data_IF_521705449411
#
_entry.id   IF_521705449411
#
_cell.length_a   1.000
_cell.length_b   1.000
_cell.length_c   1.000
_cell.angle_alpha   90.00
_cell.angle_beta   90.00
_cell.angle_gamma   90.00
#
_symmetry.space_group_name_H-M   'P 1'
#
loop_
_entity.id
_entity.type
_entity.pdbx_description
1 polymer ?
#
# COMPACT_ATOMS: atom_id res chain seq x y z
N UNK A 1 46.09 33.78 -63.10
CA UNK A 1 45.82 34.09 -62.23
C UNK A 1 44.53 34.86 -61.03
N UNK A 2 45.19 34.17 -59.91
CA UNK A 2 44.18 34.94 -59.00
C UNK A 2 43.39 33.59 -58.13
N UNK A 3 43.74 33.07 -57.11
CA UNK A 3 43.27 32.38 -55.89
C UNK A 3 42.17 33.55 -55.10
N UNK A 4 41.22 33.16 -54.79
CA UNK A 4 40.34 33.85 -53.93
C UNK A 4 39.37 32.64 -53.13
N UNK A 5 39.99 31.72 -51.86
CA UNK A 5 38.90 31.00 -51.00
C UNK A 5 37.90 31.89 -50.61
N UNK A 6 36.94 31.39 -50.26
CA UNK A 6 36.20 31.83 -48.64
C UNK A 6 34.99 30.70 -48.69
N UNK A 7 35.51 30.35 -47.39
CA UNK A 7 34.69 29.21 -46.23
C UNK A 7 33.36 29.41 -46.00
N UNK A 8 32.33 28.38 -45.93
CA UNK A 8 30.84 28.89 -45.51
C UNK A 8 31.11 27.32 -45.13
N UNK A 9 30.81 27.10 -43.56
CA UNK A 9 30.64 26.20 -42.44
C UNK A 9 29.86 24.90 -42.71
N UNK A 10 30.47 24.02 -43.02
CA UNK A 10 29.81 22.87 -42.58
C UNK A 10 28.62 22.63 -41.08
N UNK A 11 27.49 22.74 -41.00
CA UNK A 11 26.17 22.69 -39.98
C UNK A 11 26.39 21.65 -39.01
N UNK A 12 26.94 21.10 -38.02
CA UNK A 12 26.87 19.89 -37.56
C UNK A 12 25.21 19.84 -37.33
N UNK A 13 24.67 18.89 -38.08
CA UNK A 13 23.44 18.14 -37.36
C UNK A 13 23.80 17.60 -36.07
N UNK A 14 23.54 18.30 -34.40
CA UNK A 14 23.84 17.07 -33.41
C UNK A 14 22.47 17.13 -33.11
N UNK A 15 22.21 15.67 -32.44
CA UNK A 15 20.38 15.04 -32.25
C UNK A 15 19.96 15.77 -31.54
N UNK A 16 18.86 16.40 -31.35
CA UNK A 16 17.76 16.40 -30.21
C UNK A 16 16.72 14.91 -29.93
N UNK A 17 17.37 14.35 -29.94
CA UNK A 17 17.04 13.32 -29.29
C UNK A 17 16.93 12.48 -28.31
N UNK A 18 18.13 12.96 -27.70
CA UNK A 18 18.17 12.88 -26.35
C UNK A 18 18.25 13.27 -24.82
N UNK A 19 16.81 14.16 -24.65
CA UNK A 19 16.35 15.31 -23.71
C UNK A 19 15.04 14.98 -23.14
N UNK A 20 14.60 13.64 -23.35
CA UNK A 20 13.03 13.24 -23.94
C UNK A 20 13.25 11.35 -22.81
N UNK A 21 14.27 11.94 -22.25
CA UNK A 21 13.88 10.35 -20.97
C UNK A 21 14.32 10.41 -19.70
N UNK A 22 14.42 11.87 -19.24
CA UNK A 22 14.44 11.76 -17.28
C UNK A 22 13.60 12.27 -17.03
N UNK A 23 11.96 11.97 -17.40
CA UNK A 23 10.66 12.70 -16.70
C UNK A 23 10.00 11.97 -16.32
N UNK A 24 10.07 10.55 -16.16
CA UNK A 24 9.08 9.61 -15.87
C UNK A 24 9.64 8.94 -14.87
N UNK A 25 10.24 9.03 -13.79
CA UNK A 25 10.41 8.81 -12.51
C UNK A 25 9.23 9.08 -11.63
N UNK A 26 7.72 8.03 -11.86
CA UNK A 26 7.03 8.16 -11.15
C UNK A 26 7.42 7.34 -9.77
N UNK A 27 7.25 8.10 -8.74
CA UNK A 27 7.30 7.72 -7.10
C UNK A 27 7.20 6.23 -7.18
N UNK A 28 7.91 4.78 -7.27
CA UNK A 28 7.05 3.78 -6.81
C UNK A 28 6.80 3.46 -5.56
N UNK A 29 5.64 3.19 -5.27
CA UNK A 29 4.99 3.28 -3.88
C UNK A 29 5.72 1.22 -3.43
N UNK A 30 5.74 2.09 -2.10
CA UNK A 30 6.16 1.08 -1.09
C UNK A 30 5.22 0.20 -0.75
N UNK A 31 4.90 -0.42 -0.76
CA UNK A 31 3.81 -1.53 0.26
C UNK A 31 4.41 -2.00 1.54
N UNK A 32 4.41 -2.06 2.45
CA UNK A 32 5.02 -2.93 3.89
C UNK A 32 4.16 -4.11 3.88
N UNK A 33 4.18 -5.28 3.69
CA UNK A 33 3.80 -6.22 3.97
C UNK A 33 4.24 -7.04 5.57
N UNK A 34 3.55 -7.48 6.30
CA UNK A 34 3.58 -8.30 7.63
C UNK A 34 3.46 -9.19 7.67
N UNK A 35 4.03 -10.43 7.76
CA UNK A 35 4.25 -11.73 7.83
C UNK A 35 4.25 -12.35 9.55
N UNK A 36 3.18 -13.10 9.68
CA UNK A 36 3.05 -13.45 11.70
C UNK A 36 3.03 -15.08 10.86
N UNK A 37 4.15 -15.73 11.21
CA UNK A 37 3.97 -17.06 11.41
C UNK A 37 3.02 -17.48 12.65
N UNK A 38 2.24 -18.51 12.36
CA UNK A 38 1.26 -19.48 13.11
C UNK A 38 1.78 -21.09 13.24
N UNK A 39 2.44 -21.07 13.76
CA UNK A 39 2.48 -22.99 13.69
C UNK A 39 1.67 -23.26 14.92
N UNK A 40 0.83 -24.58 13.97
CA UNK A 40 0.12 -25.52 14.89
C UNK A 40 -1.14 -24.45 15.00
N UNK A 41 -1.55 -23.94 14.12
CA UNK A 41 -2.82 -22.73 14.48
C UNK A 41 -3.57 -23.08 13.06
N UNK A 42 -4.89 -23.63 13.55
CA UNK A 42 -5.85 -23.90 11.92
C UNK A 42 -6.43 -22.78 11.60
N UNK A 43 -6.34 -22.91 10.18
CA UNK A 43 -7.20 -21.42 9.33
C UNK A 43 -8.38 -21.00 10.49
N UNK A 44 -9.46 -21.77 10.82
CA UNK A 44 -10.65 -21.70 11.47
C UNK A 44 -9.79 -20.56 12.56
N UNK A 45 -9.32 -21.32 13.42
CA UNK A 45 -8.95 -20.63 13.88
C UNK A 45 -8.00 -18.87 14.28
N UNK A 46 -7.31 -19.16 13.30
CA UNK A 46 -6.75 -17.63 13.03
C UNK A 46 -7.71 -16.67 12.34
N UNK A 47 -8.71 -17.30 11.65
CA UNK A 47 -9.52 -16.16 11.34
C UNK A 47 -10.49 -15.96 11.48
N UNK A 48 -11.06 -16.63 12.98
CA UNK A 48 -11.79 -16.42 14.13
C UNK A 48 -11.01 -15.04 15.08
N UNK A 49 -9.70 -15.20 15.48
CA UNK A 49 -8.85 -14.46 16.37
C UNK A 49 -8.25 -13.29 15.46
N UNK A 50 -8.73 -13.20 14.03
CA UNK A 50 -8.08 -12.39 13.61
C UNK A 50 -9.33 -10.94 12.92
N UNK A 51 -10.75 -11.95 13.19
CA UNK A 51 -12.21 -11.35 12.99
C UNK A 51 -12.40 -10.63 14.65
N UNK A 52 -11.86 -11.51 15.59
CA UNK A 52 -12.20 -10.64 16.91
C UNK A 52 -10.75 -9.64 17.34
N UNK A 53 -10.15 -9.36 16.62
CA UNK A 53 -8.73 -8.78 16.56
C UNK A 53 -9.29 -7.04 16.15
N UNK A 54 -9.73 -7.07 15.09
CA UNK A 54 -10.16 -5.96 14.00
C UNK A 54 -12.00 -5.20 14.39
N UNK A 55 -12.51 -6.61 15.14
CA UNK A 55 -14.05 -6.26 15.48
C UNK A 55 -13.74 -4.88 16.95
N UNK A 56 -12.86 -5.74 17.76
CA UNK A 56 -12.14 -5.01 19.14
C UNK A 56 -11.60 -3.60 18.57
N UNK A 57 -11.56 -3.12 17.56
CA UNK A 57 -10.61 -2.26 17.37
C UNK A 57 -11.57 -1.05 16.34
N UNK A 58 -13.06 -1.71 16.41
CA UNK A 58 -14.38 -0.93 15.87
C UNK A 58 -13.73 -0.50 14.17
N UNK A 59 -13.14 -1.76 13.30
CA UNK A 59 -13.41 -2.52 12.01
C UNK A 59 -14.38 -3.16 11.99
N UNK A 60 -15.03 -3.07 10.77
CA UNK A 60 -15.61 -4.20 9.79
C UNK A 60 -15.40 -4.89 8.80
N UNK A 61 -15.66 -6.48 8.72
CA UNK A 61 -15.53 -6.95 7.84
C UNK A 61 -16.16 -6.73 6.42
N UNK A 62 -15.44 -6.77 5.48
CA UNK A 62 -15.66 -6.20 4.19
C UNK A 62 -15.62 -7.13 3.50
N UNK A 63 -14.76 -8.09 3.30
CA UNK A 63 -15.08 -8.96 2.69
C UNK A 63 -14.54 -10.81 3.86
N UNK A 64 -14.91 -11.45 3.46
CA UNK A 64 -13.85 -12.97 4.15
C UNK A 64 -14.79 -14.01 3.28
N UNK A 65 -13.52 -14.42 2.88
CA UNK A 65 -13.47 -16.03 2.02
C UNK A 65 -12.02 -17.00 2.92
N UNK A 66 -13.08 -17.90 3.87
CA UNK A 66 -12.30 -18.95 4.57
C UNK A 66 -11.50 -19.59 3.20
N UNK A 67 -12.31 -20.65 2.32
CA UNK A 67 -11.62 -21.48 1.16
C UNK A 67 -10.16 -20.81 0.62
N UNK A 68 -10.16 -19.68 0.41
CA UNK A 68 -8.60 -18.60 0.36
C UNK A 68 -8.08 -18.29 1.39
N UNK A 69 -8.50 -18.28 2.61
CA UNK A 69 -7.88 -17.95 3.54
C UNK A 69 -7.75 -16.22 3.74
N UNK A 70 -8.87 -15.32 2.86
CA UNK A 70 -8.77 -14.48 3.09
C UNK A 70 -9.47 -13.32 3.53
N UNK A 71 -9.31 -12.22 4.61
CA UNK A 71 -10.29 -11.86 5.18
C UNK A 71 -9.46 -10.16 4.85
N UNK A 72 -10.51 -9.04 4.69
CA UNK A 72 -10.33 -7.84 4.88
C UNK A 72 -11.32 -7.21 5.49
N UNK A 73 -10.85 -6.14 6.18
CA UNK A 73 -11.91 -4.89 7.08
C UNK A 73 -11.47 -4.01 7.22
N UNK A 74 -12.32 -2.49 7.27
CA UNK A 74 -12.36 -1.21 6.92
C UNK A 74 -13.27 -0.70 8.26
N UNK A 75 -12.77 0.59 8.51
CA UNK A 75 -13.20 1.35 9.73
C UNK A 75 -14.52 1.99 8.67
N UNK A 76 -15.62 2.22 9.45
CA UNK A 76 -16.50 3.61 9.17
C UNK A 76 -15.69 4.47 8.36
N UNK A 77 -15.82 4.79 6.70
CA UNK A 77 -15.59 6.49 6.84
C UNK A 77 -15.75 7.55 6.95
N UNK A 78 -14.62 8.26 7.69
CA UNK A 78 -14.91 9.73 8.48
C UNK A 78 -14.74 10.53 7.19
N UNK A 79 -16.27 11.39 6.39
CA UNK A 79 -15.87 12.46 5.81
C UNK A 79 -15.57 13.83 7.04
N UNK A 80 -14.73 14.91 6.35
CA UNK A 80 -14.62 15.83 6.61
C UNK A 80 -14.40 17.00 5.82
N UNK A 81 -15.79 17.79 5.21
CA UNK A 81 -15.69 18.32 4.38
C UNK A 81 -15.87 17.44 3.33
N UNK A 82 -15.00 18.16 1.89
CA UNK A 82 -15.07 16.96 0.70
C UNK A 82 -13.68 15.57 1.40
N UNK A 83 -13.02 16.15 2.33
CA UNK A 83 -12.06 14.73 2.76
C UNK A 83 -12.65 13.56 3.12
N UNK A 84 -12.61 12.64 2.75
CA UNK A 84 -12.68 11.16 3.45
C UNK A 84 -11.46 10.43 3.58
N UNK A 85 -11.69 9.56 4.96
CA UNK A 85 -10.22 8.97 5.07
C UNK A 85 -11.12 7.57 6.26
N UNK A 86 -10.34 6.69 5.64
CA UNK A 86 -10.71 4.73 6.15
C UNK A 86 -9.55 4.36 6.22
N UNK A 87 -9.22 3.37 7.31
CA UNK A 87 -8.68 2.83 7.97
C UNK A 87 -8.81 1.44 7.59
N UNK A 88 -8.00 0.33 6.84
CA UNK A 88 -8.06 -0.70 6.29
C UNK A 88 -6.95 -2.01 6.79
N UNK A 89 -7.51 -3.33 7.22
CA UNK A 89 -6.63 -3.93 7.36
C UNK A 89 -6.86 -5.59 6.59
N UNK A 90 -5.74 -5.90 5.61
CA UNK A 90 -6.30 -7.15 4.62
C UNK A 90 -5.29 -8.10 5.14
N UNK A 91 -5.58 -9.22 5.42
CA UNK A 91 -4.74 -10.67 5.72
C UNK A 91 -5.14 -11.46 4.81
N UNK A 92 -4.27 -12.93 4.40
CA UNK A 92 -4.18 -13.54 3.78
C UNK A 92 -3.17 -14.58 4.49
N UNK A 93 -3.71 -16.51 4.29
CA UNK A 93 -3.04 -17.61 5.43
C UNK A 93 -2.45 -17.84 4.08
N UNK A 94 -1.52 -18.22 3.96
CA UNK A 94 -0.06 -18.81 3.38
C UNK A 94 1.02 -19.87 4.20
N UNK A 95 0.39 -20.57 3.52
CA UNK A 95 1.55 -22.12 4.39
C UNK A 95 1.82 -21.67 5.85
N UNK A 96 0.58 -21.51 6.81
CA UNK A 96 0.67 -21.60 8.40
C UNK A 96 0.99 -20.35 8.15
N UNK A 97 1.25 -19.25 7.80
CA UNK A 97 1.63 -17.82 8.27
C UNK A 97 0.45 -17.11 7.93
N UNK A 98 0.62 -16.12 8.46
CA UNK A 98 -0.65 -14.51 8.32
C UNK A 98 0.28 -13.44 7.48
N UNK A 99 -0.21 -13.95 6.17
CA UNK A 99 0.29 -12.32 5.19
C UNK A 99 -0.49 -10.79 5.82
N UNK A 100 -0.09 -9.85 6.43
CA UNK A 100 -1.07 -8.88 6.45
C UNK A 100 -0.76 -7.40 5.95
N UNK A 101 -1.41 -6.27 5.49
CA UNK A 101 -1.00 -5.26 5.01
C UNK A 101 -1.90 -4.26 6.00
N UNK A 102 -1.39 -3.23 6.52
CA UNK A 102 -2.35 -1.89 6.72
C UNK A 102 -2.14 -0.89 6.53
N UNK A 103 -2.90 -0.47 5.77
CA UNK A 103 -3.70 1.02 5.27
C UNK A 103 -4.64 2.06 5.65
N UNK A 104 -4.54 3.18 5.03
CA UNK A 104 -4.85 4.07 5.20
C UNK A 104 -5.59 5.07 3.86
N UNK A 105 -6.75 4.88 3.43
CA UNK A 105 -7.21 5.02 2.35
C UNK A 105 -7.79 6.69 2.85
N UNK A 106 -7.28 7.88 2.11
CA UNK A 106 -7.76 9.03 1.92
C UNK A 106 -8.42 9.43 0.44
N UNK A 107 -9.63 9.81 0.80
CA UNK A 107 -10.03 10.58 -1.07
C UNK A 107 -10.89 12.09 -0.91
N UNK A 108 -10.83 11.97 -1.99
CA UNK A 108 -11.62 13.34 -2.04
C UNK A 108 -13.07 13.59 -3.18
N UNK A 109 -14.23 14.12 -2.27
CA UNK A 109 -15.00 14.00 -2.91
C UNK A 109 -15.49 15.45 -3.77
N UNK A 110 -16.24 15.29 -4.84
CA UNK A 110 -17.09 16.72 -5.21
C UNK A 110 -18.43 16.63 -4.67
N UNK A 111 -19.19 17.95 -5.09
CA UNK A 111 -20.26 18.25 -3.98
C UNK A 111 -21.57 17.17 -4.65
N UNK A 112 -21.01 16.90 -5.60
CA UNK A 112 -22.27 15.01 -5.70
C UNK A 112 -21.89 14.21 -4.77
N UNK A 113 -21.16 13.92 -4.04
CA UNK A 113 -20.16 13.13 -3.04
C UNK A 113 -19.12 11.92 -3.54
N UNK A 114 -19.04 11.97 -5.17
CA UNK A 114 -18.47 11.21 -5.63
C UNK A 114 -16.63 11.25 -5.59
N UNK A 115 -16.22 10.02 -4.83
CA UNK A 115 -14.63 9.99 -4.77
C UNK A 115 -13.84 10.33 -6.32
N UNK A 116 -13.45 11.37 -6.31
CA UNK A 116 -12.74 11.57 -7.52
C UNK A 116 -11.37 11.69 -7.34
N UNK A 117 -10.52 11.37 -6.49
CA UNK A 117 -9.24 10.91 -5.60
C UNK A 117 -8.83 10.22 -4.57
N UNK A 118 -8.11 9.36 -4.41
CA UNK A 118 -7.67 8.37 -3.46
C UNK A 118 -6.14 8.19 -3.20
N UNK A 119 -5.68 8.26 -2.08
CA UNK A 119 -4.79 7.99 -1.98
C UNK A 119 -4.11 6.62 -0.68
N UNK A 120 -3.89 6.12 -1.09
CA UNK A 120 -3.27 5.02 0.21
C UNK A 120 -2.12 5.02 0.55
N UNK A 121 -1.63 4.68 1.89
CA UNK A 121 -0.77 5.07 2.54
C UNK A 121 -0.44 3.83 3.49
N UNK A 122 0.45 2.84 3.36
CA UNK A 122 0.51 1.42 4.26
C UNK A 122 1.25 1.85 5.41
N UNK A 123 1.09 1.02 6.35
CA UNK A 123 1.73 1.34 7.60
C UNK A 123 2.53 0.17 7.79
N UNK A 124 3.44 0.84 8.76
CA UNK A 124 4.84 -0.24 9.06
C UNK A 124 5.03 0.04 10.78
N UNK A 125 6.48 -0.81 11.18
CA UNK A 125 6.58 -0.18 12.99
C UNK A 125 6.95 1.03 12.93
N UNK A 126 7.21 1.75 12.06
CA UNK A 126 7.51 3.29 12.26
C UNK A 126 6.23 4.41 12.74
N UNK A 127 5.06 3.84 12.98
CA UNK A 127 3.94 3.90 13.25
C UNK A 127 3.61 4.49 14.59
N UNK A 128 3.05 5.97 14.89
CA UNK A 128 2.68 6.50 16.06
C UNK A 128 2.50 5.38 16.82
N UNK A 129 2.65 5.08 18.34
CA UNK A 129 1.89 3.98 19.39
C UNK A 129 0.63 4.59 19.37
N UNK A 130 0.28 5.55 18.94
CA UNK A 130 -1.40 5.99 20.01
C UNK A 130 -2.36 5.58 18.53
N UNK A 131 -1.69 4.75 17.43
CA UNK A 131 -2.58 4.51 16.30
C UNK A 131 -2.83 3.08 16.67
N UNK A 132 -3.97 2.87 17.82
CA UNK A 132 -4.36 1.92 18.66
C UNK A 132 -5.00 1.01 17.79
N UNK A 133 -5.97 1.20 16.39
CA UNK A 133 -6.67 0.48 15.22
C UNK A 133 -5.12 -0.79 14.47
N UNK A 134 -4.00 -0.12 14.28
CA UNK A 134 -3.15 -0.69 14.08
C UNK A 134 -1.75 -1.78 14.94
N UNK A 135 -1.47 -0.62 15.58
CA UNK A 135 -0.74 -1.58 16.89
C UNK A 135 -1.59 -2.52 17.85
N UNK A 136 -2.88 -2.35 18.26
CA UNK A 136 -3.65 -3.41 18.79
C UNK A 136 -3.92 -5.15 17.93
N UNK A 137 -4.09 -4.73 16.71
CA UNK A 137 -4.17 -5.58 15.39
C UNK A 137 -3.21 -6.26 15.79
N UNK A 138 -1.60 -5.54 15.42
CA UNK A 138 -0.30 -6.10 15.45
C UNK A 138 0.23 -6.97 16.39
N UNK A 139 -0.17 -6.30 18.01
CA UNK A 139 0.38 -6.62 18.75
C UNK A 139 -0.55 -8.13 19.14
N UNK A 140 -1.84 -8.18 18.83
CA UNK A 140 -2.58 -9.47 18.89
C UNK A 140 -2.63 -10.20 18.44
N UNK A 141 -2.17 -9.99 16.99
CA UNK A 141 -1.27 -11.16 15.91
C UNK A 141 -0.05 -11.64 16.44
N UNK A 142 0.76 -11.27 17.14
CA UNK A 142 1.82 -11.52 17.26
C UNK A 142 1.71 -12.47 18.53
N UNK A 143 0.74 -12.06 19.45
CA UNK A 143 0.24 -12.78 20.72
C UNK A 143 -0.20 -14.22 20.48
N UNK A 144 -1.08 -14.19 19.45
CA UNK A 144 -1.89 -15.33 19.05
C UNK A 144 -0.95 -15.95 18.33
N UNK A 145 -0.46 -15.58 17.50
CA UNK A 145 0.55 -16.65 16.80
C UNK A 145 2.07 -17.03 17.73
N UNK A 146 2.36 -16.64 18.37
CA UNK A 146 3.35 -17.01 19.76
C UNK A 146 5.43 -16.29 18.84
N UNK A 147 4.37 -16.00 17.94
CA UNK A 147 6.47 -15.68 17.27
C UNK A 147 6.09 -13.98 16.84
N UNK A 148 6.84 -13.52 16.73
CA UNK A 148 7.41 -12.13 16.72
C UNK A 148 7.25 -12.03 14.85
N UNK A 149 6.40 -10.84 14.12
CA UNK A 149 6.35 -10.30 13.19
C UNK A 149 7.27 -9.98 12.63
N UNK A 150 7.48 -10.11 11.06
CA UNK A 150 8.63 -9.91 10.48
C UNK A 150 8.01 -9.14 9.41
N UNK A 151 8.60 -8.23 8.38
CA UNK A 151 8.39 -7.22 7.53
C UNK A 151 8.99 -7.45 6.49
N UNK A 152 8.17 -7.16 5.18
CA UNK A 152 8.35 -7.08 3.73
C UNK A 152 7.80 -6.43 3.08
N UNK A 153 8.85 -5.56 2.52
CA UNK A 153 8.91 -4.55 1.73
C UNK A 153 8.62 -4.51 0.19
N UNK A 154 7.57 -4.07 -0.48
CA UNK A 154 7.71 -5.03 -1.92
C UNK A 154 7.50 -3.45 -2.61
N UNK A 155 8.36 -3.19 -3.67
CA UNK A 155 8.21 -1.69 -4.44
C UNK A 155 7.55 -2.41 -5.38
N UNK A 156 6.15 -1.63 -5.88
CA UNK A 156 5.04 -1.72 -6.92
C UNK A 156 5.60 -0.62 -8.14
N UNK A 157 6.19 -1.33 -9.23
CA UNK A 157 6.10 -0.56 -10.28
C UNK A 157 4.98 0.38 -10.67
N UNK A 158 5.16 1.52 -10.72
CA UNK A 158 4.09 2.49 -11.37
C UNK A 158 3.90 2.15 -12.70
N UNK A 159 2.35 1.11 -12.88
CA UNK A 159 1.70 1.44 -14.09
C UNK A 159 1.04 2.56 -14.33
N UNK A 160 1.97 3.40 -15.11
CA UNK A 160 1.26 4.65 -15.83
C UNK A 160 0.30 4.35 -16.20
N UNK A 161 -1.21 4.32 -16.45
CA UNK A 161 -2.17 3.98 -17.44
C UNK A 161 -2.35 5.39 -18.20
#
# INVERSE_FOLDING_TARGET
>A
MMRILSHIKRARFVPHAMLIAMLSYGCASVRTELIAPCPAKSESEILKALTSLIVAEGLRVRTMNADVGFLDAETTELASGNSTHQNRWTFTLVNDSVRAYATSVTGTRNEAGVVTSSHDYTFDDGVPKNQLWYWSVRNGLEKFCGVPIVFVKHTQPVMMW
#
